data_IF_543277680223
#
_entry.id   IF_543277680223
#
_cell.length_a   1.000
_cell.length_b   1.000
_cell.length_c   1.000
_cell.angle_alpha   90.00
_cell.angle_beta   90.00
_cell.angle_gamma   90.00
#
_symmetry.space_group_name_H-M   'P 1'
#
loop_
_entity.id
_entity.type
_entity.pdbx_description
1 polymer ?
#
# COMPACT_ATOMS: atom_id res chain seq x y z
N UNK A 1 41.17 -16.30 -1.49
CA UNK A 1 40.17 -15.06 -1.97
C UNK A 1 39.50 -14.33 -0.82
N UNK A 2 40.57 -13.48 -0.57
CA UNK A 2 40.20 -12.22 0.68
C UNK A 2 39.24 -11.50 0.60
N UNK A 3 38.02 -11.55 1.78
CA UNK A 3 36.95 -11.15 1.76
C UNK A 3 36.88 -9.64 1.66
N UNK A 4 37.07 -8.60 0.77
CA UNK A 4 37.41 -6.98 1.27
C UNK A 4 36.37 -6.74 2.55
N UNK A 5 36.61 -6.15 3.54
CA UNK A 5 36.43 -5.41 4.58
C UNK A 5 35.33 -4.65 4.32
N UNK A 6 35.66 -3.83 3.26
CA UNK A 6 34.45 -2.30 3.17
C UNK A 6 33.69 -3.36 1.82
N UNK A 7 33.64 -4.00 1.42
CA UNK A 7 32.66 -4.95 0.52
C UNK A 7 31.52 -5.73 1.64
N UNK A 8 32.16 -6.08 2.62
CA UNK A 8 31.34 -6.87 3.39
C UNK A 8 30.38 -5.73 4.43
N UNK A 9 31.18 -4.72 4.98
CA UNK A 9 30.57 -3.88 5.74
C UNK A 9 29.53 -2.78 4.97
N UNK A 10 29.31 -2.79 3.86
CA UNK A 10 28.42 -2.27 2.65
C UNK A 10 27.59 -3.30 2.69
N UNK A 11 27.66 -4.43 2.33
CA UNK A 11 26.53 -5.37 1.96
C UNK A 11 26.02 -5.74 3.67
N UNK A 12 26.20 -5.56 5.26
CA UNK A 12 25.88 -5.73 6.37
C UNK A 12 24.70 -4.26 6.13
N UNK A 13 25.43 -3.53 5.69
CA UNK A 13 24.43 -1.99 6.01
C UNK A 13 23.47 -2.02 4.80
N UNK A 14 23.23 -2.70 4.00
CA UNK A 14 22.31 -2.53 2.91
C UNK A 14 21.71 -3.65 3.52
N UNK A 15 22.08 -4.69 3.92
CA UNK A 15 20.79 -5.77 4.80
C UNK A 15 20.25 -5.38 5.78
N UNK A 16 20.63 -4.77 6.64
CA UNK A 16 20.13 -3.63 7.76
C UNK A 16 18.73 -2.50 7.32
N UNK A 17 19.16 -2.44 6.28
CA UNK A 17 18.15 -1.08 5.95
C UNK A 17 17.35 -1.85 5.26
N UNK A 18 17.87 -3.02 4.49
CA UNK A 18 16.30 -3.57 3.50
C UNK A 18 15.39 -4.21 4.66
N UNK A 19 16.23 -5.32 5.63
CA UNK A 19 15.52 -5.40 6.85
C UNK A 19 14.74 -4.85 7.74
N UNK A 20 15.09 -4.06 7.79
CA UNK A 20 14.16 -2.22 8.58
C UNK A 20 13.34 -1.86 7.84
N UNK A 21 13.01 -2.15 6.47
CA UNK A 21 12.24 -1.74 5.75
C UNK A 21 11.02 -2.33 5.16
N UNK A 22 11.68 -4.18 5.23
CA UNK A 22 10.76 -4.91 5.45
C UNK A 22 9.86 -5.46 6.39
N UNK A 23 10.01 -5.63 7.83
CA UNK A 23 10.23 -5.18 8.98
C UNK A 23 8.43 -4.37 9.43
N UNK A 24 9.44 -2.85 8.45
CA UNK A 24 7.85 -1.63 8.63
C UNK A 24 6.51 -2.26 7.83
N UNK A 25 7.38 -2.36 6.30
CA UNK A 25 6.41 -2.53 5.39
C UNK A 25 5.04 -4.01 6.44
N UNK A 26 5.94 -5.05 6.74
CA UNK A 26 5.06 -5.69 7.58
C UNK A 26 4.25 -5.24 8.62
N UNK A 27 4.83 -4.55 9.35
CA UNK A 27 4.04 -3.74 10.28
C UNK A 27 2.71 -3.11 9.11
N UNK A 28 3.27 -2.31 8.84
CA UNK A 28 2.39 -1.35 8.28
C UNK A 28 0.68 -1.86 7.43
N UNK A 29 0.98 -3.11 7.16
CA UNK A 29 0.10 -3.86 6.36
C UNK A 29 -0.19 -5.18 6.84
N UNK A 30 -0.40 -5.16 8.02
CA UNK A 30 -0.62 -6.26 8.93
C UNK A 30 -1.83 -6.14 9.55
N UNK A 31 -2.70 -5.20 8.82
CA UNK A 31 -4.13 -5.12 9.35
C UNK A 31 -5.17 -5.55 8.37
N UNK A 32 -6.34 -5.81 8.35
CA UNK A 32 -7.39 -5.83 7.86
C UNK A 32 -8.13 -4.55 7.03
N UNK A 33 -7.95 -4.30 5.46
CA UNK A 33 -8.16 -3.33 4.66
C UNK A 33 -9.90 -3.08 4.61
N UNK A 34 -10.90 -3.59 5.63
CA UNK A 34 -12.22 -3.95 5.12
C UNK A 34 -12.51 -2.51 4.64
N UNK A 35 -12.18 -1.52 4.47
CA UNK A 35 -13.27 -0.21 4.17
C UNK A 35 -11.86 0.61 3.41
N UNK A 36 -11.52 0.14 2.76
CA UNK A 36 -10.00 0.39 1.47
C UNK A 36 -11.42 0.09 0.38
N UNK A 37 -10.24 0.85 -0.45
CA UNK A 37 -10.90 1.00 -1.88
C UNK A 37 -10.43 -0.64 -3.19
N UNK A 38 -11.45 -1.46 -3.29
CA UNK A 38 -11.10 -2.55 -4.00
C UNK A 38 -10.61 -1.96 -5.82
N UNK A 39 -9.81 -2.07 -5.43
CA UNK A 39 -9.15 -2.32 -7.22
C UNK A 39 -9.16 -3.45 -8.15
N UNK A 40 -10.18 -3.51 -9.01
CA UNK A 40 -10.20 -5.13 -9.83
C UNK A 40 -8.81 -5.24 -10.63
N UNK A 41 -8.44 -6.21 -10.63
CA UNK A 41 -7.21 -6.58 -11.67
C UNK A 41 -7.19 -7.08 -12.90
N UNK A 42 -8.90 -7.43 -13.41
CA UNK A 42 -9.38 -7.26 -14.91
C UNK A 42 -9.26 -6.23 -15.62
N UNK A 43 -9.56 -5.07 -14.99
CA UNK A 43 -9.95 -3.54 -15.80
C UNK A 43 -8.98 -2.51 -15.49
N UNK A 44 -8.35 -3.03 -14.22
CA UNK A 44 -7.27 -1.85 -13.29
C UNK A 44 -7.63 -1.01 -13.16
N UNK A 45 -9.83 -1.04 -12.92
CA UNK A 45 -10.52 0.03 -11.82
C UNK A 45 -10.90 -0.02 -10.68
N UNK A 46 -11.23 0.79 -10.08
CA UNK A 46 -11.62 0.92 -8.82
C UNK A 46 -13.06 2.07 -8.50
N UNK A 47 -14.05 1.51 -7.76
CA UNK A 47 -15.49 2.28 -7.69
C UNK A 47 -15.10 3.83 -7.46
N UNK A 48 -15.69 4.78 -7.44
CA UNK A 48 -15.00 6.08 -7.00
C UNK A 48 -16.77 6.82 -7.20
N UNK A 49 -16.91 7.71 -6.75
CA UNK A 49 -18.41 7.70 -5.99
C UNK A 49 -19.47 8.49 -7.23
N UNK A 50 -18.39 8.88 -8.14
CA UNK A 50 -19.54 9.29 -9.52
C UNK A 50 -18.96 7.95 -10.54
N UNK A 51 -17.96 7.99 -10.63
CA UNK A 51 -18.19 6.35 -11.47
C UNK A 51 -16.81 5.55 -11.51
N UNK A 52 -16.86 4.22 -12.08
CA UNK A 52 -15.27 3.66 -11.90
C UNK A 52 -14.40 3.93 -12.77
N UNK A 53 -13.35 4.18 -12.27
CA UNK A 53 -11.72 5.00 -12.70
C UNK A 53 -10.65 3.91 -12.90
N UNK A 54 -10.30 4.08 -13.75
CA UNK A 54 -9.06 3.83 -14.43
C UNK A 54 -8.18 4.10 -13.06
N UNK A 55 -7.21 2.90 -11.95
CA UNK A 55 -6.40 3.27 -10.47
C UNK A 55 -5.49 4.46 -10.99
N UNK A 56 -5.13 4.15 -12.13
CA UNK A 56 -4.02 5.64 -12.27
C UNK A 56 -4.39 7.21 -12.38
N UNK A 57 -5.52 6.87 -13.15
CA UNK A 57 -6.68 8.26 -13.21
C UNK A 57 -7.12 8.60 -11.58
N UNK A 58 -7.32 7.79 -10.50
CA UNK A 58 -7.91 8.22 -9.17
C UNK A 58 -7.43 9.11 -8.59
N UNK A 59 -7.80 10.23 -8.29
CA UNK A 59 -7.10 11.49 -7.26
C UNK A 59 -7.37 10.94 -6.21
N UNK A 60 -6.40 11.55 -5.45
CA UNK A 60 -5.93 11.69 -3.35
C UNK A 60 -7.83 12.28 -2.87
N UNK A 61 -8.51 12.90 -3.64
CA UNK A 61 -9.29 13.57 -3.70
C UNK A 61 -10.66 12.31 -3.78
N UNK A 62 -10.73 11.48 -4.31
CA UNK A 62 -11.38 10.79 -4.46
C UNK A 62 -11.73 9.54 -3.70
N UNK A 63 -10.14 9.43 -3.78
CA UNK A 63 -10.15 8.01 -2.57
C UNK A 63 -10.65 8.54 -1.05
N UNK A 64 -10.17 9.95 -0.74
CA UNK A 64 -10.80 10.58 0.24
C UNK A 64 -12.38 10.43 0.44
N UNK A 65 -12.90 10.34 -0.58
CA UNK A 65 -14.57 10.71 -0.51
C UNK A 65 -15.16 9.17 -0.64
N UNK A 66 -14.35 8.08 -1.81
CA UNK A 66 -15.00 7.06 -1.27
C UNK A 66 -14.68 6.39 0.28
N UNK A 67 -13.79 6.20 0.48
CA UNK A 67 -13.25 6.19 2.19
C UNK A 67 -14.14 6.45 2.89
N UNK A 68 -14.54 7.57 3.08
CA UNK A 68 -16.36 8.14 3.74
C UNK A 68 -17.61 7.81 3.47
N UNK A 69 -17.69 7.41 2.14
CA UNK A 69 -18.86 6.44 1.70
C UNK A 69 -19.15 4.98 2.63
N UNK A 70 -17.97 4.56 2.38
CA UNK A 70 -17.92 2.88 2.55
C UNK A 70 -17.61 3.24 4.14
N UNK A 71 -17.34 3.43 5.19
CA UNK A 71 -17.48 4.18 6.44
C UNK A 71 -18.89 4.43 6.83
N UNK A 72 -19.28 5.04 5.93
CA UNK A 72 -21.06 5.53 6.35
C UNK A 72 -22.07 4.50 6.24
N UNK A 73 -21.84 3.88 4.88
CA UNK A 73 -22.89 2.59 4.63
C UNK A 73 -22.88 1.37 5.61
N UNK A 74 -21.27 1.18 6.40
CA UNK A 74 -21.29 0.36 7.73
C UNK A 74 -21.83 1.18 9.18
N UNK A 75 -22.27 2.06 9.15
CA UNK A 75 -22.72 2.66 10.50
C UNK A 75 -24.89 2.82 10.18
N UNK A 76 -25.11 1.94 8.72
CA UNK A 76 -26.62 1.90 8.91
C UNK A 76 -26.79 0.52 8.48
N UNK A 77 -25.61 -0.48 8.79
CA UNK A 77 -25.63 -1.93 8.83
C UNK A 77 -25.33 -2.33 9.95
#
# INVERSE_FOLDING_TARGET
MECNAVVQEGLWHSNARFTASMSRIMEEYSHPFKDDILVSTDTLTCDTPDRPKQWERVSKKDVKKQKKILKHDRQWH
#
